data_IF_833220334000
#
_entry.id   IF_833220334000
#
_cell.length_a   1.000
_cell.length_b   1.000
_cell.length_c   1.000
_cell.angle_alpha   90.00
_cell.angle_beta   90.00
_cell.angle_gamma   90.00
#
_symmetry.space_group_name_H-M   'P 1'
#
loop_
_entity.id
_entity.type
_entity.pdbx_description
1 polymer ?
#
# COMPACT_ATOMS: atom_id res chain seq x y z
N UNK A 1 -5.79 10.57 -14.43
CA UNK A 1 -5.42 9.47 -13.17
C UNK A 1 -6.11 9.89 -11.80
N UNK A 2 -5.46 8.41 -11.19
CA UNK A 2 -6.50 7.89 -10.33
C UNK A 2 -6.45 8.53 -9.43
N UNK A 3 -6.25 9.74 -9.00
CA UNK A 3 -6.32 10.47 -7.96
C UNK A 3 -7.58 11.77 -7.68
N UNK A 4 -8.48 11.95 -9.34
CA UNK A 4 -8.92 12.48 -9.22
C UNK A 4 -10.45 12.24 -9.27
N UNK A 5 -11.04 11.72 -8.12
CA UNK A 5 -12.21 11.11 -8.28
C UNK A 5 -13.04 11.76 -7.20
N UNK A 6 -14.03 12.02 -7.33
CA UNK A 6 -15.09 12.46 -5.78
C UNK A 6 -15.81 11.23 -5.42
N UNK A 7 -15.41 12.14 -4.19
CA UNK A 7 -15.59 11.39 -2.88
C UNK A 7 -17.55 10.61 -2.53
N UNK A 8 -17.41 9.50 -3.46
CA UNK A 8 -18.30 8.66 -2.64
C UNK A 8 -17.74 8.04 -1.34
N UNK A 9 -18.27 8.03 -0.88
CA UNK A 9 -18.32 7.30 0.70
C UNK A 9 -17.88 5.98 0.97
N UNK A 10 -17.44 4.95 0.47
CA UNK A 10 -17.16 3.72 0.81
C UNK A 10 -16.57 4.20 2.40
N UNK A 11 -15.93 2.97 3.69
CA UNK A 11 -15.36 3.17 4.42
C UNK A 11 -13.98 3.83 4.11
N UNK A 12 -13.16 4.28 4.77
CA UNK A 12 -11.90 4.65 4.57
C UNK A 12 -11.45 3.18 4.49
N UNK A 13 -9.98 3.15 3.24
CA UNK A 13 -9.52 1.60 3.00
C UNK A 13 -8.16 2.12 3.13
N UNK A 14 -7.24 0.93 3.77
CA UNK A 14 -6.01 0.71 3.12
C UNK A 14 -5.89 -0.40 2.20
N UNK A 15 -5.38 0.46 1.15
CA UNK A 15 -5.25 -0.57 0.03
C UNK A 15 -3.52 -0.74 -0.58
N UNK A 16 -3.24 -1.34 -1.26
CA UNK A 16 -1.98 -2.12 -1.59
C UNK A 16 -2.35 -2.22 -3.49
N UNK A 17 -1.47 -1.30 -4.07
CA UNK A 17 -0.95 -1.50 -5.51
C UNK A 17 -0.20 -2.11 -6.07
N UNK A 18 -0.46 -2.29 -7.50
CA UNK A 18 1.12 -2.28 -8.36
C UNK A 18 1.16 -1.41 -8.48
N UNK A 19 2.59 -1.03 -9.46
CA UNK A 19 3.26 0.27 -10.32
C UNK A 19 2.00 0.14 -11.38
N UNK A 20 1.34 -0.68 -12.12
CA UNK A 20 -0.06 -0.09 -12.66
C UNK A 20 -1.01 0.43 -12.47
N UNK A 21 -0.75 0.99 -10.69
CA UNK A 21 -2.03 0.95 -10.11
C UNK A 21 -3.32 0.22 -10.18
N UNK A 22 -3.15 -1.31 -10.78
CA UNK A 22 -3.70 -2.31 -9.90
C UNK A 22 -3.92 -3.10 -8.86
N UNK A 23 -5.13 -2.55 -7.97
CA UNK A 23 -5.63 -3.50 -6.80
C UNK A 23 -5.16 -4.73 -6.49
N UNK A 24 -4.21 -5.16 -5.47
CA UNK A 24 -4.05 -6.08 -5.29
C UNK A 24 -4.68 -6.34 -3.88
N UNK A 25 -4.54 -5.46 -3.18
CA UNK A 25 -5.19 -5.77 -1.54
C UNK A 25 -6.13 -4.26 -1.37
N UNK A 26 -7.31 -4.61 -0.49
CA UNK A 26 -7.84 -3.59 0.25
C UNK A 26 -8.33 -4.30 1.55
N UNK A 27 -8.35 -3.82 2.29
CA UNK A 27 -9.02 -3.53 4.19
C UNK A 27 -9.40 -2.23 4.82
N UNK A 28 -10.46 -2.27 5.31
CA UNK A 28 -11.21 -1.16 6.11
C UNK A 28 -9.54 -0.62 6.53
N UNK A 29 -9.47 0.62 6.61
CA UNK A 29 -8.41 1.56 7.60
C UNK A 29 -9.33 2.05 9.03
N UNK A 30 -9.28 1.23 10.25
CA UNK A 30 -10.01 1.46 11.09
C UNK A 30 -8.91 2.20 12.11
N UNK A 31 -9.46 3.15 13.13
CA UNK A 31 -8.23 3.97 13.93
C UNK A 31 -8.45 2.71 14.99
N UNK A 32 -6.88 2.94 16.06
CA UNK A 32 -6.98 1.74 16.47
C UNK A 32 -6.74 0.80 16.65
N UNK A 33 -6.38 0.32 15.08
CA UNK A 33 -5.82 -1.02 14.99
C UNK A 33 -4.60 -1.32 14.22
N UNK A 34 -4.04 -2.32 14.49
CA UNK A 34 -2.73 -2.23 13.69
C UNK A 34 -2.56 -2.80 12.64
N UNK A 35 -2.34 -2.65 11.00
CA UNK A 35 -2.29 -2.91 9.99
C UNK A 35 -1.07 -3.82 10.19
N UNK A 36 -0.67 -4.90 9.72
CA UNK A 36 0.49 -5.63 9.58
C UNK A 36 0.22 -5.80 8.46
N UNK A 37 1.45 -5.56 7.50
CA UNK A 37 1.57 -6.04 6.26
C UNK A 37 2.78 -6.38 5.82
N UNK A 38 2.80 -7.88 4.79
CA UNK A 38 4.36 -7.38 4.02
C UNK A 38 4.28 -7.85 2.97
N UNK A 39 4.90 -6.90 1.81
CA UNK A 39 5.01 -7.56 0.39
C UNK A 39 6.12 -8.15 -0.11
N UNK A 40 6.28 -9.13 -0.23
CA UNK A 40 7.00 -10.47 -1.01
C UNK A 40 7.24 -9.80 -2.88
N UNK A 41 8.34 -9.23 -3.60
CA UNK A 41 8.49 -9.05 -4.13
C UNK A 41 9.61 -10.11 -4.90
N UNK A 42 9.12 -10.59 -6.11
CA UNK A 42 10.02 -11.70 -6.57
C UNK A 42 10.71 -10.90 -7.95
N UNK A 43 11.56 -10.99 -7.89
CA UNK A 43 12.38 -9.91 -8.92
C UNK A 43 12.98 -10.44 -10.30
N UNK A 44 12.93 -11.95 -10.05
CA UNK A 44 13.14 -12.96 -11.14
C UNK A 44 11.72 -12.92 -12.13
N UNK A 45 10.73 -13.50 -11.04
CA UNK A 45 9.32 -13.74 -11.90
C UNK A 45 8.75 -12.07 -12.57
N UNK A 46 9.21 -11.28 -11.55
CA UNK A 46 8.19 -9.90 -12.04
C UNK A 46 7.02 -10.35 -11.13
N UNK A 47 6.99 -11.08 -9.98
CA UNK A 47 5.67 -11.35 -9.38
C UNK A 47 5.75 -10.52 -7.80
N UNK A 48 4.42 -10.04 -7.52
CA UNK A 48 4.07 -9.44 -5.79
C UNK A 48 3.40 -10.63 -5.30
N UNK A 49 3.26 -10.98 -3.66
CA UNK A 49 2.44 -11.30 -3.15
C UNK A 49 2.61 -10.29 -1.96
N UNK A 50 0.76 -10.64 -1.42
CA UNK A 50 0.45 -9.32 0.05
C UNK A 50 0.20 -10.66 0.81
N UNK A 51 0.48 -10.01 1.93
CA UNK A 51 0.40 -11.07 3.09
C UNK A 51 0.27 -9.79 4.05
N UNK A 52 -0.96 -9.71 5.14
CA UNK A 52 -2.03 -8.80 5.87
C UNK A 52 -2.93 -9.94 7.00
N UNK A 53 -2.49 -9.09 8.34
CA UNK A 53 -3.21 -9.50 9.09
C UNK A 53 -3.65 -8.10 10.02
N UNK A 54 -4.18 -8.29 11.12
CA UNK A 54 -4.40 -7.00 11.97
C UNK A 54 -4.03 -7.38 13.15
N UNK A 55 -3.73 -6.36 14.22
CA UNK A 55 -3.37 -6.58 15.56
C UNK A 55 -2.48 -7.69 16.28
N UNK A 56 -2.63 -8.85 16.55
CA UNK A 56 -2.34 -9.89 17.20
C UNK A 56 -2.30 -11.07 16.74
N UNK A 57 -3.30 -11.17 15.20
CA UNK A 57 -3.74 -12.30 14.71
C UNK A 57 -2.23 -13.05 13.68
N UNK A 58 -2.70 -13.96 13.58
CA UNK A 58 -1.61 -14.73 12.60
C UNK A 58 -1.29 -13.98 10.97
N UNK A 59 -0.07 -14.27 10.07
CA UNK A 59 -0.03 -13.27 8.82
C UNK A 59 -0.40 -14.77 7.85
N UNK A 60 -1.21 -14.11 7.56
CA UNK A 60 -1.60 -14.96 5.91
C UNK A 60 -1.47 -14.67 4.86
N UNK A 61 -1.00 -15.18 3.88
CA UNK A 61 -1.44 -14.66 2.38
C UNK A 61 -2.76 -14.01 1.95
N UNK A 62 -2.84 -12.77 1.61
CA UNK A 62 -3.94 -12.46 1.15
C UNK A 62 -4.22 -12.19 -0.45
N UNK A 63 -3.75 -12.64 -1.17
CA UNK A 63 -3.33 -12.99 -1.98
C UNK A 63 -3.34 -14.42 -2.41
N UNK A 64 -4.18 -15.17 -3.65
CA UNK A 64 -4.32 -16.55 -3.53
C UNK A 64 -3.22 -17.01 -4.50
N UNK A 65 -2.70 -16.50 -5.37
CA UNK A 65 -1.35 -16.54 -6.38
C UNK A 65 -0.28 -14.99 -6.30
N UNK A 66 0.65 -15.33 -6.03
CA UNK A 66 1.72 -14.75 -6.77
C UNK A 66 1.26 -13.45 -8.42
N UNK A 67 0.94 -12.18 -8.01
CA UNK A 67 0.53 -11.38 -8.66
C UNK A 67 1.64 -10.88 -9.68
N UNK A 68 1.01 -10.53 -11.77
CA UNK A 68 2.00 -10.22 -11.89
C UNK A 68 2.40 -8.62 -11.68
N UNK A 69 3.93 -8.40 -11.73
CA UNK A 69 4.10 -6.71 -11.52
C UNK A 69 5.41 -6.25 -12.98
N UNK A 70 4.65 -7.14 -13.68
CA UNK A 70 5.82 -7.10 -15.37
C UNK A 70 6.15 -5.48 -15.52
N UNK A 71 5.08 -4.07 -14.57
CA UNK A 71 6.06 -3.18 -15.02
C UNK A 71 7.10 -2.78 -14.40
N UNK A 72 7.61 -3.55 -13.21
CA UNK A 72 8.83 -3.50 -12.47
C UNK A 72 10.16 -4.50 -12.93
N UNK A 73 9.86 -5.11 -14.34
CA UNK A 73 11.04 -6.06 -14.74
C UNK A 73 12.37 -5.22 -14.71
N UNK A 74 13.22 -5.91 -14.24
CA UNK A 74 14.85 -5.30 -14.03
C UNK A 74 15.31 -4.16 -12.98
N UNK A 75 14.62 -3.65 -12.82
CA UNK A 75 14.10 -2.56 -12.13
C UNK A 75 13.94 -2.92 -10.26
N UNK A 76 15.00 -3.17 -9.74
CA UNK A 76 15.83 -2.95 -8.25
C UNK A 76 14.80 -1.54 -7.67
N UNK A 77 13.70 -1.26 -6.92
CA UNK A 77 13.64 -0.27 -6.56
C UNK A 77 13.89 0.67 -5.27
N UNK A 78 13.51 2.12 -5.11
CA UNK A 78 13.86 2.59 -4.15
C UNK A 78 12.87 2.23 -3.14
N UNK A 79 12.93 1.97 -2.06
CA UNK A 79 12.03 1.80 -1.15
C UNK A 79 11.56 3.14 0.06
N UNK A 80 10.51 3.96 -0.20
CA UNK A 80 10.11 5.22 0.59
C UNK A 80 9.34 4.59 1.68
N UNK A 81 9.96 5.04 3.00
CA UNK A 81 8.89 4.70 4.01
C UNK A 81 8.51 5.67 4.58
N UNK A 82 7.46 6.42 4.34
CA UNK A 82 6.63 7.37 4.61
C UNK A 82 5.32 7.64 4.45
N UNK A 83 4.26 8.92 4.81
CA UNK A 83 3.25 9.26 4.10
C UNK A 83 3.91 10.35 2.61
N UNK A 84 3.30 10.39 1.65
CA UNK A 84 2.79 11.19 1.36
C UNK A 84 1.54 11.47 0.75
N UNK A 85 1.27 12.81 1.38
CA UNK A 85 -0.34 13.26 0.80
C UNK A 85 -0.58 14.29 -0.11
N UNK A 86 -1.25 13.87 -1.05
CA UNK A 86 -1.35 14.82 -2.25
C UNK A 86 -2.99 16.03 -1.76
N UNK A 87 -2.79 16.97 -2.21
CA UNK A 87 -3.72 17.74 -1.87
C UNK A 87 -5.28 17.49 -2.52
N UNK A 88 -6.49 17.76 -1.96
CA UNK A 88 -7.54 17.98 -2.74
C UNK A 88 -7.60 18.55 -3.86
N UNK A 89 -9.02 18.07 -4.85
CA UNK A 89 -9.13 19.15 -5.23
C UNK A 89 -10.09 20.07 -4.74
N UNK A 90 -9.98 21.76 -5.34
CA UNK A 90 -10.77 22.85 -4.76
C UNK A 90 -11.70 22.73 -5.57
N UNK A 91 -13.04 23.34 -5.15
CA UNK A 91 -14.36 23.16 -6.33
C UNK A 91 -14.08 24.85 -6.84
N UNK A 92 -13.65 25.53 -6.12
CA UNK A 92 -13.65 26.97 -6.65
C UNK A 92 -12.52 27.23 -7.91
N UNK A 93 -11.67 26.18 -7.92
CA UNK A 93 -10.34 26.66 -9.05
C UNK A 93 -11.26 26.38 -10.43
N UNK A 94 -10.86 26.96 -11.69
CA UNK A 94 -11.16 26.54 -12.56
C UNK A 94 -10.96 25.26 -13.04
N UNK A 95 -11.77 24.72 -14.18
CA UNK A 95 -11.83 22.91 -14.66
C UNK A 95 -10.39 22.22 -14.64
N UNK A 96 -9.83 23.43 -15.54
CA UNK A 96 -8.20 23.56 -16.71
C UNK A 96 -7.24 23.28 -14.72
N UNK A 97 -7.16 23.56 -13.44
CA UNK A 97 -6.51 23.73 -12.30
C UNK A 97 -7.23 22.19 -11.42
N UNK A 98 -8.52 22.14 -11.58
CA UNK A 98 -8.73 20.74 -10.99
C UNK A 98 -7.79 19.84 -11.18
N UNK A 99 -7.15 19.65 -12.59
CA UNK A 99 -6.36 18.53 -12.60
C UNK A 99 -5.02 18.71 -12.00
N UNK A 100 -4.92 19.85 -11.64
CA UNK A 100 -3.38 20.01 -10.60
C UNK A 100 -3.43 20.18 -9.56
N UNK A 101 -4.17 19.05 -8.63
CA UNK A 101 -4.27 19.45 -7.43
C UNK A 101 -2.67 19.65 -7.03
N UNK A 102 -1.52 18.89 -7.36
CA UNK A 102 -0.02 19.82 -6.62
C UNK A 102 0.22 20.89 -6.33
N UNK A 103 -0.18 21.75 -7.59
CA UNK A 103 -0.17 23.34 -6.80
C UNK A 103 -1.76 24.09 -6.69
N UNK A 104 -2.39 23.54 -7.10
CA UNK A 104 -3.86 24.11 -6.87
C UNK A 104 -5.02 23.61 -6.21
N UNK A 105 -4.35 22.94 -5.50
CA UNK A 105 -5.70 22.34 -4.95
C UNK A 105 -5.45 22.49 -2.87
N UNK A 106 -6.30 21.91 -2.30
CA UNK A 106 -6.37 22.20 -0.95
C UNK A 106 -6.19 21.27 0.17
N UNK A 107 -5.44 21.71 1.14
CA UNK A 107 -5.51 19.96 2.01
C UNK A 107 -6.31 20.36 3.42
N UNK A 108 -6.93 19.62 3.95
CA UNK A 108 -7.29 19.43 5.17
C UNK A 108 -6.64 19.51 6.70
N UNK A 109 -7.26 20.19 7.48
CA UNK A 109 -5.96 20.32 8.51
C UNK A 109 -4.75 20.26 9.14
N UNK A 110 -4.34 20.50 9.88
CA UNK A 110 -2.79 20.68 10.05
C UNK A 110 -1.62 19.50 11.00
N UNK A 111 -2.85 18.82 11.01
CA UNK A 111 -2.37 17.28 11.93
C UNK A 111 -2.56 15.69 11.26
N UNK A 112 -1.72 15.57 11.49
CA UNK A 112 -1.73 13.94 10.67
C UNK A 112 -1.12 13.12 11.56
N UNK A 113 -1.14 12.20 12.13
CA UNK A 113 -0.83 10.99 13.02
C UNK A 113 -0.72 9.96 12.12
N UNK A 114 0.81 9.11 12.05
CA UNK A 114 0.65 7.96 11.67
C UNK A 114 1.68 6.97 12.37
N UNK A 115 1.63 6.04 13.29
CA UNK A 115 2.39 5.43 14.15
C UNK A 115 2.86 3.92 13.55
N UNK A 116 3.85 3.60 13.88
CA UNK A 116 4.52 2.76 12.62
C UNK A 116 5.48 1.81 13.63
N UNK A 117 5.80 0.43 13.38
CA UNK A 117 6.49 -0.66 14.56
C UNK A 117 6.96 -1.67 13.62
N UNK A 118 8.19 -2.45 13.61
CA UNK A 118 8.19 -3.60 12.48
C UNK A 118 8.93 -3.51 11.22
N UNK A 119 9.21 -2.33 10.99
CA UNK A 119 9.54 -2.21 9.78
C UNK A 119 10.89 -2.71 9.33
N UNK A 120 11.14 -3.69 8.29
CA UNK A 120 12.22 -3.83 7.70
C UNK A 120 11.70 -4.61 6.46
N UNK A 121 13.11 -5.21 6.01
CA UNK A 121 13.56 -5.68 4.77
C UNK A 121 14.15 -7.35 5.05
N UNK A 122 13.75 -8.05 3.97
CA UNK A 122 14.45 -9.57 4.63
C UNK A 122 14.63 -10.34 3.38
N UNK A 123 15.21 -11.28 3.60
CA UNK A 123 15.20 -12.28 2.70
C UNK A 123 14.24 -13.34 2.26
N UNK A 124 13.20 -13.56 2.28
CA UNK A 124 12.46 -14.47 2.39
C UNK A 124 12.44 -15.92 2.18
N UNK A 125 13.93 -16.38 1.66
CA UNK A 125 14.44 -17.60 1.31
C UNK A 125 13.87 -18.73 2.11
N UNK A 126 13.45 -18.70 3.35
CA UNK A 126 12.78 -19.47 4.42
C UNK A 126 11.27 -19.32 4.85
N UNK A 127 10.63 -18.64 3.33
CA UNK A 127 9.45 -18.24 3.98
C UNK A 127 9.39 -16.41 4.33
N UNK A 128 7.95 -15.69 4.84
CA UNK A 128 7.84 -14.24 5.22
C UNK A 128 7.62 -14.29 7.08
N UNK A 129 8.62 -13.67 7.48
CA UNK A 129 8.80 -13.45 8.63
C UNK A 129 7.53 -13.14 9.50
N UNK A 130 7.26 -14.05 10.50
CA UNK A 130 6.02 -13.48 11.73
C UNK A 130 5.95 -12.67 12.93
N UNK A 131 7.61 -12.29 13.06
CA UNK A 131 8.53 -11.87 14.31
C UNK A 131 8.49 -13.20 15.01
N UNK A 132 9.12 -13.00 16.23
CA UNK A 132 9.22 -14.41 16.87
C UNK A 132 9.81 -15.77 17.06
N UNK A 133 10.53 -15.25 15.64
CA UNK A 133 11.22 -16.54 14.97
C UNK A 133 10.10 -18.04 14.07
N UNK A 134 9.15 -16.95 13.57
CA UNK A 134 8.33 -17.90 12.59
C UNK A 134 8.33 -17.07 11.63
N UNK A 135 7.87 -18.20 10.58
CA UNK A 135 7.49 -17.91 8.82
C UNK A 135 6.71 -19.07 8.59
N UNK A 136 5.74 -17.70 7.19
CA UNK A 136 5.12 -18.32 6.64
C UNK A 136 5.37 -18.94 5.39
N UNK A 137 5.13 -19.97 4.88
CA UNK A 137 5.59 -20.87 3.35
C UNK A 137 5.26 -19.62 2.24
N UNK A 138 6.30 -19.56 1.44
CA UNK A 138 6.53 -18.64 0.16
C UNK A 138 4.92 -19.56 -1.05
N UNK A 139 4.09 -18.27 -1.06
CA UNK A 139 3.04 -19.32 -2.20
C UNK A 139 4.27 -19.07 -4.01
N UNK A 140 4.42 -20.21 -4.27
CA UNK A 140 5.07 -20.43 -5.39
C UNK A 140 3.63 -20.12 -7.08
#
# INVERSE_FOLDING_TARGET
>A
TPFNTTTTTPAPSLKILNRALALLFNAPFTAHTWHNLAVQVDWTRSTLTVFYFRNADHLAPVTPMPLPNASAAGLKGKFHFSMLKLPFVDPRNAPAEQGDVVHHGVQEGTRERLIYWGVFVERAAGGVSVGGGGAVPLIS
#
